data_IF_313268459276
#
_entry.id   IF_313268459276
#
_cell.length_a   1.000
_cell.length_b   1.000
_cell.length_c   1.000
_cell.angle_alpha   90.00
_cell.angle_beta   90.00
_cell.angle_gamma   90.00
#
_symmetry.space_group_name_H-M   'P 1'
#
loop_
_entity.id
_entity.type
_entity.pdbx_description
1 polymer ?
#
# COMPACT_ATOMS: atom_id res chain seq x y z
N UNK A 1 -29.62 2.14 20.23
CA UNK A 1 -28.96 1.67 18.93
C UNK A 1 -29.95 1.33 18.25
N UNK A 2 -30.50 2.08 16.65
CA UNK A 2 -32.00 1.74 16.11
C UNK A 2 -31.05 1.13 14.96
N UNK A 3 -31.77 -0.43 15.00
CA UNK A 3 -31.47 -1.65 13.69
C UNK A 3 -32.14 -0.98 12.78
N UNK A 4 -31.20 -0.87 11.99
CA UNK A 4 -31.84 -0.49 10.39
C UNK A 4 -32.53 -2.15 9.65
N UNK A 5 -33.87 -2.11 9.99
CA UNK A 5 -34.36 -3.27 9.48
C UNK A 5 -34.80 -3.48 8.31
N UNK A 6 -34.99 -2.11 7.54
CA UNK A 6 -35.00 -1.81 6.40
C UNK A 6 -34.13 -2.08 5.07
N UNK A 7 -33.09 -2.56 5.31
CA UNK A 7 -31.72 -2.85 4.64
C UNK A 7 -31.89 -4.56 4.47
N UNK A 8 -32.39 -5.18 5.41
CA UNK A 8 -32.19 -7.34 5.40
C UNK A 8 -34.12 -6.94 4.49
N UNK A 9 -34.90 -6.13 4.35
CA UNK A 9 -35.86 -6.50 3.50
C UNK A 9 -35.78 -6.11 1.81
N UNK A 10 -34.48 -5.54 1.26
CA UNK A 10 -34.47 -5.35 0.27
C UNK A 10 -33.90 -6.36 -0.68
N UNK A 11 -34.21 -6.60 -2.02
CA UNK A 11 -33.43 -7.96 -2.67
C UNK A 11 -32.29 -7.78 -2.69
N UNK A 12 -31.58 -8.97 -2.32
CA UNK A 12 -30.08 -9.41 -2.23
C UNK A 12 -29.39 -8.73 -3.54
N UNK A 13 -29.94 -8.64 -4.87
CA UNK A 13 -29.21 -7.63 -5.89
C UNK A 13 -28.77 -6.12 -5.47
N UNK A 14 -29.96 -5.89 -4.78
CA UNK A 14 -29.76 -3.90 -4.16
C UNK A 14 -28.80 -3.89 -3.16
N UNK A 15 -28.48 -5.11 -2.35
CA UNK A 15 -27.66 -5.12 -0.93
C UNK A 15 -26.46 -5.35 -1.31
N UNK A 16 -26.53 -6.01 -2.17
CA UNK A 16 -24.68 -5.96 -2.76
C UNK A 16 -24.37 -4.79 -3.53
N UNK A 17 -25.08 -4.26 -4.27
CA UNK A 17 -25.25 -3.08 -4.66
C UNK A 17 -24.36 -2.10 -3.92
N UNK A 18 -25.58 -1.39 -2.77
CA UNK A 18 -25.23 -0.58 -2.03
C UNK A 18 -23.32 -1.32 -1.28
N UNK A 19 -23.48 -2.11 -1.02
CA UNK A 19 -21.97 -2.74 -0.55
C UNK A 19 -20.74 -2.27 -1.19
N UNK A 20 -21.03 -2.36 -3.02
CA UNK A 20 -20.04 -1.62 -3.48
C UNK A 20 -20.04 -0.61 -3.70
N UNK A 21 -21.00 0.01 -3.48
CA UNK A 21 -20.78 1.57 -3.82
C UNK A 21 -20.94 2.00 -2.05
N UNK A 22 -21.06 1.47 -1.06
CA UNK A 22 -20.58 1.89 0.18
C UNK A 22 -19.06 1.62 0.58
N UNK A 23 -17.91 1.09 -0.46
CA UNK A 23 -16.62 1.03 -0.88
C UNK A 23 -15.91 2.80 -0.80
N UNK A 24 -15.08 2.81 0.70
CA UNK A 24 -14.96 4.26 0.21
C UNK A 24 -13.18 4.32 0.34
N UNK A 25 -12.23 5.38 -0.80
CA UNK A 25 -10.97 4.97 -1.19
C UNK A 25 -10.37 5.76 0.29
N UNK A 26 -9.28 5.13 0.74
CA UNK A 26 -8.70 5.22 1.75
C UNK A 26 -6.99 4.63 1.45
N UNK A 27 -6.21 5.37 2.19
CA UNK A 27 -5.06 5.08 2.21
C UNK A 27 -4.08 4.15 3.36
N UNK A 28 -3.92 2.77 2.59
CA UNK A 28 -3.32 1.84 3.49
C UNK A 28 -1.88 1.82 3.83
N UNK A 29 -1.43 2.19 4.85
CA UNK A 29 -0.11 2.09 5.61
C UNK A 29 -0.07 1.05 5.77
N UNK A 30 1.54 0.04 4.86
CA UNK A 30 2.16 -1.10 5.37
C UNK A 30 3.36 -0.73 5.86
N UNK A 31 3.73 -1.18 6.86
CA UNK A 31 4.99 -1.76 7.35
C UNK A 31 5.28 -3.26 7.31
N UNK A 32 6.78 -3.27 7.57
CA UNK A 32 7.35 -4.64 7.37
C UNK A 32 7.83 -4.61 8.97
N UNK A 33 8.08 -6.15 9.68
CA UNK A 33 8.62 -6.00 10.84
C UNK A 33 9.10 -7.76 10.80
N UNK A 34 10.08 -7.76 12.02
CA UNK A 34 11.00 -8.95 12.17
C UNK A 34 11.02 -9.44 13.16
N UNK A 35 9.73 -10.87 12.68
CA UNK A 35 9.62 -11.76 14.27
C UNK A 35 10.96 -12.51 14.51
N UNK A 36 11.52 -12.61 15.33
CA UNK A 36 12.88 -13.37 15.53
C UNK A 36 11.90 -14.83 15.94
N UNK A 37 12.47 -15.86 15.51
CA UNK A 37 11.76 -17.49 15.34
C UNK A 37 12.07 -18.17 16.33
N UNK A 38 11.84 -17.63 17.79
CA UNK A 38 12.46 -18.44 19.14
C UNK A 38 12.21 -19.90 19.40
N UNK A 39 11.71 -20.69 18.11
CA UNK A 39 11.98 -21.96 18.31
C UNK A 39 12.68 -22.74 16.94
N UNK A 40 13.49 -21.77 16.17
CA UNK A 40 14.44 -22.85 15.71
C UNK A 40 15.78 -22.84 16.24
N UNK A 41 16.24 -24.17 16.02
CA UNK A 41 17.46 -24.77 16.81
C UNK A 41 18.83 -23.70 16.05
N UNK A 42 18.40 -23.26 15.14
CA UNK A 42 20.12 -22.42 14.55
C UNK A 42 19.97 -20.62 15.07
N UNK A 43 20.56 -20.07 15.69
CA UNK A 43 20.07 -18.41 16.12
C UNK A 43 20.66 -17.74 14.68
N UNK A 44 21.08 -18.09 13.60
CA UNK A 44 21.41 -17.34 12.35
C UNK A 44 21.02 -17.20 11.21
N UNK A 45 18.95 -17.54 11.18
CA UNK A 45 18.65 -17.74 9.99
C UNK A 45 17.44 -17.75 9.61
N UNK A 46 16.58 -17.28 10.61
CA UNK A 46 15.00 -16.99 9.97
C UNK A 46 14.81 -15.92 11.15
N UNK A 47 14.79 -14.98 11.01
CA UNK A 47 13.74 -13.70 11.51
C UNK A 47 13.09 -13.55 10.17
N UNK A 48 11.40 -13.70 10.67
CA UNK A 48 10.23 -14.05 10.03
C UNK A 48 9.82 -12.59 9.74
N UNK A 49 9.23 -12.26 8.34
CA UNK A 49 9.23 -11.32 8.24
C UNK A 49 7.08 -11.17 7.82
N UNK A 50 6.42 -10.19 8.53
CA UNK A 50 5.18 -10.37 8.91
C UNK A 50 4.91 -8.76 8.81
N UNK A 51 4.27 -8.54 8.34
CA UNK A 51 3.21 -7.30 7.67
C UNK A 51 2.30 -6.62 8.62
N UNK A 52 2.20 -5.03 9.29
CA UNK A 52 0.75 -4.47 9.84
C UNK A 52 0.78 -3.52 9.14
N UNK A 53 -0.48 -2.88 9.50
CA UNK A 53 -0.95 -1.31 8.95
C UNK A 53 -1.96 -1.10 10.45
N UNK A 54 -1.52 0.17 10.66
CA UNK A 54 -1.66 0.95 11.54
C UNK A 54 -3.37 1.18 11.56
N UNK A 55 -3.84 0.68 10.02
CA UNK A 55 -5.03 1.72 9.63
C UNK A 55 -5.88 0.69 10.28
N UNK A 56 -7.20 1.02 10.98
CA UNK A 56 -8.44 0.80 10.94
C UNK A 56 -9.12 -0.59 10.11
N UNK A 57 -9.29 -1.65 10.70
CA UNK A 57 -10.67 -2.51 9.93
C UNK A 57 -11.34 -1.66 8.87
N UNK A 58 -12.20 -1.22 7.61
CA UNK A 58 -12.60 -0.90 7.39
C UNK A 58 -14.65 -0.65 7.59
N UNK A 59 -14.73 0.24 8.33
CA UNK A 59 -16.05 0.05 8.55
C UNK A 59 -17.15 -0.79 8.29
N UNK A 60 -17.28 -1.26 7.05
CA UNK A 60 -18.18 -1.83 6.49
C UNK A 60 -17.76 -3.05 6.85
N UNK A 61 -16.86 -3.84 6.82
CA UNK A 61 -16.21 -4.78 7.35
C UNK A 61 -16.88 -5.75 8.80
N UNK A 62 -17.10 -4.45 9.50
CA UNK A 62 -17.49 -4.37 10.94
C UNK A 62 -19.26 -4.46 10.85
N UNK A 63 -19.77 -3.72 9.85
CA UNK A 63 -20.70 -3.94 10.13
C UNK A 63 -21.66 -5.12 10.32
N UNK A 64 -21.64 -6.04 9.40
CA UNK A 64 -22.22 -7.40 9.38
C UNK A 64 -21.76 -8.20 8.77
N UNK A 65 -22.16 -9.88 9.07
CA UNK A 65 -21.73 -11.06 8.41
C UNK A 65 -21.54 -10.92 6.99
N UNK A 66 -22.89 -10.54 5.97
CA UNK A 66 -22.85 -10.31 4.87
C UNK A 66 -22.01 -9.44 4.29
N UNK A 67 -21.55 -8.16 4.47
CA UNK A 67 -20.83 -7.54 4.33
C UNK A 67 -19.33 -7.86 4.12
N UNK A 68 -18.98 -8.58 5.01
CA UNK A 68 -17.98 -9.41 5.38
C UNK A 68 -17.75 -10.44 4.43
N UNK A 69 -18.81 -11.24 3.99
CA UNK A 69 -18.36 -12.09 3.18
C UNK A 69 -18.80 -12.31 1.75
N UNK A 70 -19.13 -11.12 1.38
CA UNK A 70 -19.05 -10.51 -0.21
C UNK A 70 -18.36 -10.61 -1.25
N UNK A 71 -16.88 -10.73 -0.31
CA UNK A 71 -15.16 -10.77 -1.11
C UNK A 71 -14.93 -9.52 -1.47
N UNK A 72 -15.60 -8.49 -1.23
CA UNK A 72 -15.29 -7.06 -1.48
C UNK A 72 -14.07 -6.37 -1.31
N UNK A 73 -13.41 -6.98 0.25
CA UNK A 73 -12.21 -6.58 0.42
C UNK A 73 -10.74 -8.18 0.24
N UNK A 74 -10.00 -8.24 -0.08
CA UNK A 74 -8.91 -9.20 -0.12
C UNK A 74 -8.33 -9.49 1.19
N UNK A 75 -8.13 -10.79 1.91
CA UNK A 75 -6.80 -10.84 2.94
C UNK A 75 -5.47 -10.90 2.39
N UNK A 76 -4.57 -10.30 2.51
CA UNK A 76 -3.12 -9.62 1.82
C UNK A 76 -2.40 -9.69 2.70
N UNK A 77 -1.08 -9.53 2.80
CA UNK A 77 0.02 -9.54 3.33
C UNK A 77 0.40 -10.56 4.45
N UNK A 78 -0.47 -12.00 3.61
CA UNK A 78 -0.11 -12.89 4.92
C UNK A 78 1.52 -13.59 4.80
N UNK A 79 1.87 -12.97 6.13
CA UNK A 79 3.47 -12.94 6.09
C UNK A 79 3.61 -13.74 7.90
N UNK A 80 4.65 -14.41 8.28
CA UNK A 80 5.56 -14.54 9.48
C UNK A 80 4.28 -16.21 9.88
N UNK A 81 4.70 -16.43 11.36
CA UNK A 81 4.08 -17.96 11.90
C UNK A 81 2.53 -17.69 11.87
N UNK A 82 2.48 -16.68 12.18
CA UNK A 82 0.67 -16.17 13.16
C UNK A 82 0.15 -15.41 11.65
N UNK A 83 -0.99 -15.88 11.43
CA UNK A 83 -1.84 -15.77 10.28
C UNK A 83 -2.42 -14.20 10.79
N UNK A 84 -1.50 -13.23 10.15
CA UNK A 84 -1.96 -11.95 10.26
C UNK A 84 -1.98 -11.67 8.59
N UNK A 85 -3.36 -10.37 8.28
CA UNK A 85 -3.98 -9.63 7.48
C UNK A 85 -4.10 -9.10 7.49
N UNK A 86 -4.33 -8.58 6.02
CA UNK A 86 -4.84 -6.72 6.23
C UNK A 86 -6.22 -7.23 4.96
N UNK A 87 -7.06 -6.26 5.17
CA UNK A 87 -8.75 -6.10 4.67
C UNK A 87 -7.63 -5.51 3.45
N UNK A 88 -7.94 -5.44 2.49
CA UNK A 88 -7.28 -4.60 0.88
C UNK A 88 -8.07 -4.93 -0.02
N UNK A 89 -8.80 -3.78 -0.68
CA UNK A 89 -9.68 -3.75 -1.86
C UNK A 89 -8.44 -3.22 -2.86
N UNK A 90 -7.55 -3.80 -3.76
CA UNK A 90 -6.44 -3.34 -4.68
C UNK A 90 -6.53 -2.30 -5.11
N UNK A 91 -8.07 -2.21 -5.78
CA UNK A 91 -8.79 -1.41 -6.58
C UNK A 91 -9.03 0.08 -6.30
N UNK A 92 -8.96 0.39 -5.29
CA UNK A 92 -9.81 1.30 -4.43
C UNK A 92 -8.26 2.04 -3.29
N UNK A 93 -8.35 1.04 -2.27
CA UNK A 93 -6.80 1.02 -1.60
C UNK A 93 -5.75 1.82 -2.21
N UNK A 94 -5.14 2.73 -1.68
CA UNK A 94 -3.83 2.99 -1.82
C UNK A 94 -2.93 2.86 -0.69
N UNK A 95 -2.41 1.86 -1.25
CA UNK A 95 -1.22 1.43 -0.92
C UNK A 95 0.23 2.68 -0.34
N UNK A 96 0.14 2.85 1.13
CA UNK A 96 1.80 3.46 1.25
C UNK A 96 2.52 2.86 2.00
N UNK A 97 3.89 2.71 1.54
CA UNK A 97 5.03 1.73 2.01
C UNK A 97 6.39 3.24 2.13
N UNK A 98 7.07 2.50 3.14
CA UNK A 98 8.46 3.09 2.82
C UNK A 98 9.34 1.96 1.46
N UNK A 99 10.08 2.84 1.61
CA UNK A 99 11.23 1.99 0.37
C UNK A 99 11.21 0.44 0.80
N UNK A 100 12.01 0.22 2.06
CA UNK A 100 12.21 -0.83 2.48
C UNK A 100 11.00 -1.60 2.59
N UNK A 101 10.11 -1.14 3.47
CA UNK A 101 8.83 -2.12 3.48
C UNK A 101 8.65 -2.52 2.28
N UNK A 102 8.50 -1.59 1.12
CA UNK A 102 8.51 -2.48 -0.25
C UNK A 102 8.88 -2.85 -1.15
N UNK A 103 10.34 -2.83 -0.41
CA UNK A 103 11.38 -4.14 -0.61
C UNK A 103 11.22 -5.61 -0.63
N UNK A 104 10.57 -5.34 1.10
CA UNK A 104 10.43 -6.48 1.16
C UNK A 104 9.09 -7.77 0.97
N UNK A 105 8.35 -6.81 0.04
CA UNK A 105 6.85 -7.31 0.07
C UNK A 105 6.84 -8.50 -0.75
N UNK A 106 5.67 -9.47 -0.43
CA UNK A 106 6.18 -10.53 -1.55
C UNK A 106 5.10 -10.49 -2.99
N UNK A 107 4.66 -11.48 -3.49
CA UNK A 107 4.22 -10.89 -4.88
C UNK A 107 2.80 -10.61 -4.84
N UNK A 108 2.16 -10.02 -3.54
CA UNK A 108 0.74 -9.19 -3.38
C UNK A 108 1.13 -7.81 -4.16
N UNK A 109 2.35 -7.24 -4.85
CA UNK A 109 3.02 -6.32 -5.50
C UNK A 109 2.56 -5.76 -6.71
N UNK A 110 2.00 -7.15 -7.35
CA UNK A 110 1.70 -7.22 -8.70
C UNK A 110 0.17 -6.11 -8.73
N UNK A 111 -0.43 -6.97 -7.68
CA UNK A 111 -2.18 -6.60 -7.78
C UNK A 111 -2.19 -4.90 -7.34
N UNK A 112 -0.93 -4.14 -6.65
CA UNK A 112 -1.25 -2.51 -6.68
C UNK A 112 -1.60 -1.76 -8.13
N UNK A 113 -2.60 -0.94 -7.87
CA UNK A 113 -3.30 0.25 -8.87
C UNK A 113 -3.04 1.16 -8.68
N UNK A 114 -2.53 1.50 -6.58
CA UNK A 114 -2.64 3.15 -6.51
C UNK A 114 -1.17 2.63 -5.37
N UNK A 115 -0.59 3.29 -5.50
CA UNK A 115 0.78 3.50 -4.94
C UNK A 115 1.18 4.46 -4.19
N UNK A 116 1.69 4.27 -3.13
CA UNK A 116 2.50 5.59 -2.45
C UNK A 116 4.19 4.82 -1.72
N UNK A 117 5.14 5.73 -2.34
CA UNK A 117 6.14 5.22 -1.42
C UNK A 117 6.74 6.24 -0.80
N UNK A 118 7.22 5.71 0.41
CA UNK A 118 8.11 7.13 1.30
C UNK A 118 9.56 7.01 1.11
N UNK A 119 9.88 8.14 1.00
CA UNK A 119 11.73 8.34 0.40
C UNK A 119 11.94 9.18 2.31
N UNK A 120 12.83 8.72 2.56
CA UNK A 120 13.62 9.64 3.73
C UNK A 120 14.94 9.79 3.07
N UNK A 121 15.25 9.18 2.24
CA UNK A 121 16.86 9.22 2.06
C UNK A 121 16.58 9.05 0.16
N UNK A 122 16.98 10.07 -0.56
CA UNK A 122 16.82 10.02 -1.97
C UNK A 122 17.97 9.26 -2.59
N UNK A 123 18.80 9.15 -1.82
CA UNK A 123 20.71 8.88 -1.86
C UNK A 123 20.40 7.49 -2.33
N UNK A 124 19.74 6.93 -1.29
CA UNK A 124 19.73 5.16 -1.02
C UNK A 124 18.38 4.53 -1.69
N UNK A 125 17.41 5.92 -2.11
CA UNK A 125 16.60 5.36 -2.90
C UNK A 125 17.31 5.25 -4.47
N UNK A 126 17.69 6.10 -4.84
CA UNK A 126 18.34 6.58 -5.86
C UNK A 126 19.26 5.18 -6.57
N UNK A 127 19.80 4.08 -5.62
CA UNK A 127 20.33 2.80 -5.60
C UNK A 127 19.66 1.64 -5.82
N UNK A 128 18.79 1.80 -4.94
CA UNK A 128 18.07 0.69 -4.83
C UNK A 128 16.26 0.45 -5.39
N UNK A 129 15.79 1.71 -5.95
CA UNK A 129 14.70 1.57 -6.44
C UNK A 129 14.01 0.68 -7.28
N UNK A 130 14.72 0.64 -7.98
CA UNK A 130 14.47 -0.89 -9.26
C UNK A 130 14.31 -2.20 -8.44
N UNK A 131 14.70 -2.37 -7.45
CA UNK A 131 14.51 -3.66 -6.70
C UNK A 131 13.44 -3.83 -5.64
N UNK A 132 13.15 -2.38 -5.12
CA UNK A 132 11.73 -2.85 -5.00
C UNK A 132 10.29 -2.20 -5.90
N UNK A 133 10.28 -1.84 -6.91
CA UNK A 133 9.38 -1.39 -7.81
C UNK A 133 9.42 -2.97 -8.51
N UNK A 134 11.01 -3.96 -7.64
CA UNK A 134 10.82 -5.16 -8.73
C UNK A 134 9.27 -5.68 -8.63
N UNK A 135 8.55 -6.68 -9.71
CA UNK A 135 7.06 -7.12 -9.44
C UNK A 135 6.17 -6.39 -8.87
N UNK A 136 6.16 -5.28 -8.94
CA UNK A 136 5.49 -4.40 -9.08
C UNK A 136 4.69 -4.28 -10.27
N UNK A 137 3.25 -4.30 -10.26
CA UNK A 137 2.65 -4.72 -11.53
C UNK A 137 2.50 -3.25 -12.28
N UNK A 138 1.46 -2.79 -13.26
CA UNK A 138 0.89 -1.44 -13.90
C UNK A 138 0.10 -1.22 -12.53
N UNK A 139 0.73 -0.19 -12.61
CA UNK A 139 0.36 0.69 -10.94
C UNK A 139 -0.28 1.94 -12.37
N UNK A 140 -1.60 2.32 -11.82
CA UNK A 140 -2.50 3.13 -12.15
C UNK A 140 -2.43 4.52 -11.76
N UNK A 141 -1.99 4.34 -10.34
CA UNK A 141 -1.55 5.49 -9.45
C UNK A 141 -0.32 5.12 -9.04
N UNK A 142 0.72 6.57 -9.14
CA UNK A 142 2.15 6.33 -8.29
C UNK A 142 2.14 7.61 -8.20
N UNK A 143 2.98 7.90 -6.69
CA UNK A 143 3.19 8.93 -5.74
C UNK A 143 4.41 8.78 -4.94
N UNK A 144 5.40 9.85 -4.77
CA UNK A 144 6.52 9.84 -4.11
C UNK A 144 6.40 10.68 -2.48
N UNK A 145 6.51 10.61 -1.48
CA UNK A 145 6.29 10.97 -0.44
C UNK A 145 7.95 11.31 0.41
N UNK A 146 8.08 12.77 0.01
CA UNK A 146 9.85 12.76 0.28
C UNK A 146 9.81 13.47 2.20
N UNK A 147 10.45 12.75 3.06
CA UNK A 147 10.67 13.89 4.27
C UNK A 147 11.44 14.72 4.26
N UNK A 148 11.81 16.03 3.95
CA UNK A 148 12.64 16.79 3.92
C UNK A 148 12.88 17.53 5.96
N UNK A 149 14.16 17.68 6.35
CA UNK A 149 14.30 18.14 7.20
C UNK A 149 13.67 19.70 7.68
N UNK A 150 12.61 19.83 8.61
CA UNK A 150 11.70 21.03 8.54
C UNK A 150 9.87 20.16 8.26
N UNK A 151 9.85 19.15 7.70
CA UNK A 151 8.17 18.75 7.41
C UNK A 151 8.12 17.75 6.34
N UNK A 152 7.22 17.17 6.11
CA UNK A 152 6.46 16.13 5.12
C UNK A 152 6.19 17.35 3.86
N UNK A 153 6.86 17.13 2.96
CA UNK A 153 7.27 18.27 1.51
C UNK A 153 6.56 17.13 0.62
N UNK A 154 5.64 17.18 0.09
CA UNK A 154 4.71 16.55 -1.01
C UNK A 154 5.03 16.69 -2.24
N UNK A 155 6.27 15.86 -2.87
CA UNK A 155 6.62 15.96 -3.64
C UNK A 155 5.53 15.20 -4.86
N UNK A 156 4.61 15.33 -5.18
CA UNK A 156 3.07 14.65 -5.62
C UNK A 156 3.64 14.21 -7.06
N UNK A 157 4.21 13.42 -7.96
CA UNK A 157 4.42 13.37 -8.92
C UNK A 157 3.16 12.52 -9.21
N UNK A 158 2.10 12.49 -9.78
CA UNK A 158 0.99 11.53 -10.15
C UNK A 158 1.49 11.17 -11.42
N UNK A 159 1.69 10.05 -11.87
CA UNK A 159 1.69 9.16 -13.05
C UNK A 159 1.06 8.29 -12.92
N UNK A 160 -0.36 9.03 -13.94
CA UNK A 160 -1.25 8.38 -14.67
C UNK A 160 -1.37 7.75 -15.30
N UNK A 161 -1.66 6.05 -15.50
CA UNK A 161 -1.98 5.20 -16.44
C UNK A 161 -0.75 5.07 -17.00
N UNK A 162 0.79 5.02 -16.78
CA UNK A 162 1.98 4.72 -17.59
C UNK A 162 2.46 3.21 -16.95
N UNK A 163 3.22 2.68 -18.18
CA UNK A 163 4.02 1.41 -17.38
C UNK A 163 4.97 1.94 -16.79
N UNK A 164 5.52 0.75 -15.47
CA UNK A 164 6.45 0.82 -14.78
C UNK A 164 7.87 1.60 -15.50
N UNK A 165 8.01 1.32 -17.11
CA UNK A 165 9.44 1.68 -17.38
C UNK A 165 9.11 3.30 -17.40
N UNK A 166 8.13 3.71 -17.76
CA UNK A 166 8.37 5.58 -17.59
C UNK A 166 8.15 6.23 -16.29
N UNK A 167 7.43 5.16 -14.95
CA UNK A 167 8.15 5.60 -14.08
C UNK A 167 9.40 5.23 -13.48
N UNK A 168 10.18 4.36 -13.90
CA UNK A 168 11.81 4.17 -13.64
C UNK A 168 12.25 5.08 -14.44
N UNK A 169 12.13 5.98 -15.56
CA UNK A 169 12.47 6.78 -16.11
C UNK A 169 12.23 8.27 -15.36
N UNK A 170 10.69 8.81 -14.92
CA UNK A 170 10.33 9.92 -14.05
C UNK A 170 11.13 9.81 -12.68
N UNK A 171 11.43 8.79 -12.27
CA UNK A 171 12.40 8.37 -10.64
C UNK A 171 14.28 8.68 -11.67
N UNK A 172 14.37 8.17 -12.46
CA UNK A 172 15.99 8.52 -12.68
C UNK A 172 16.10 10.06 -13.29
N UNK A 173 15.54 10.51 -13.83
CA UNK A 173 15.29 12.13 -14.52
C UNK A 173 15.18 13.01 -13.27
N UNK A 174 14.35 12.53 -12.28
CA UNK A 174 14.28 13.32 -10.32
C UNK A 174 15.48 13.11 -9.69
N UNK A 175 16.56 12.36 -10.10
CA UNK A 175 17.56 12.18 -9.08
C UNK A 175 18.42 12.49 -9.92
N UNK A 176 18.25 12.63 -11.63
CA UNK A 176 19.69 13.19 -12.06
C UNK A 176 19.91 14.78 -12.59
N UNK A 177 18.69 15.59 -12.20
CA UNK A 177 18.08 16.62 -11.81
C UNK A 177 19.26 17.26 -10.80
N UNK A 178 20.03 18.07 -10.65
CA UNK A 178 20.56 18.42 -9.84
C UNK A 178 19.66 19.64 -9.09
N UNK A 179 19.23 19.51 -7.96
CA UNK A 179 18.37 20.48 -7.43
C UNK A 179 18.78 22.07 -7.18
N UNK A 180 19.90 22.21 -7.28
CA UNK A 180 20.15 23.78 -8.21
C UNK A 180 19.25 24.31 -9.34
N UNK A 181 18.39 23.43 -9.93
CA UNK A 181 17.81 23.71 -11.12
C UNK A 181 16.26 24.45 -10.58
N UNK A 182 15.92 23.62 -9.89
CA UNK A 182 14.20 24.18 -9.27
C UNK A 182 13.98 25.61 -8.35
N UNK A 183 15.43 25.84 -8.05
CA UNK A 183 15.38 27.13 -6.79
C UNK A 183 15.59 28.06 -8.33
N UNK A 184 14.64 28.36 -8.87
CA UNK A 184 14.97 29.78 -9.78
C UNK A 184 15.73 31.03 -9.09
N UNK A 185 16.99 30.95 -9.16
CA UNK A 185 18.00 32.74 -8.44
C UNK A 185 18.96 32.85 -9.73
N UNK A 186 18.49 33.52 -10.85
CA UNK A 186 19.32 33.75 -11.83
C UNK A 186 19.42 35.70 -10.76
#
# INVERSE_FOLDING_TARGET
>A
MASFHLFSELPFELRIQIWHLAKEPRTLVIRTCDELAKYRRQPLESTLIYYHSPNTVPAMLQTCRESRNLGLYARAFNGGLKPRYVWVDFNIDTIQATFWDLKLMGSDKSLFQHLIVEINDLEAFGRHYTDALASVGDVGTFQLLSKRPGGLEKISFAIEGQPIADITYAIQRMITIPTTVLEGNI
#
